data_IF_729579413836
#
_entry.id   IF_729579413836
#
_cell.length_a   1.000
_cell.length_b   1.000
_cell.length_c   1.000
_cell.angle_alpha   90.00
_cell.angle_beta   90.00
_cell.angle_gamma   90.00
#
_symmetry.space_group_name_H-M   'P 1'
#
loop_
_entity.id
_entity.type
_entity.pdbx_description
1 polymer ?
#
# COMPACT_ATOMS: atom_id res chain seq x y z
N UNK A 1 3.45 13.73 7.91
CA UNK A 1 3.54 12.29 8.12
C UNK A 1 2.85 11.41 9.56
N UNK A 2 3.39 11.93 11.04
CA UNK A 2 3.68 11.24 12.01
C UNK A 2 1.82 11.47 12.39
N UNK A 3 1.08 11.63 11.97
CA UNK A 3 -0.75 11.74 11.76
C UNK A 3 -1.24 10.57 10.63
N UNK A 4 -0.31 10.33 10.26
CA UNK A 4 -0.41 9.01 8.74
C UNK A 4 -0.26 8.17 9.90
N UNK A 5 0.61 8.18 10.41
CA UNK A 5 1.13 6.59 10.75
C UNK A 5 0.34 6.27 12.18
N UNK A 6 0.13 7.19 12.82
CA UNK A 6 -0.37 7.27 13.83
C UNK A 6 -2.24 6.81 13.33
N UNK A 7 -3.15 7.59 12.51
CA UNK A 7 -4.39 7.10 11.74
C UNK A 7 -4.29 5.80 11.43
N UNK A 8 -2.95 4.96 10.68
CA UNK A 8 -2.52 3.56 10.23
C UNK A 8 -2.88 1.98 11.64
N UNK A 9 -1.80 2.90 12.52
CA UNK A 9 -1.59 2.18 13.25
C UNK A 9 -3.25 1.96 14.46
N UNK A 10 -4.07 3.21 14.18
CA UNK A 10 -4.99 3.14 15.18
C UNK A 10 -5.74 1.86 14.90
N UNK A 11 -6.82 1.77 15.72
CA UNK A 11 -7.80 0.08 15.88
C UNK A 11 -6.98 -1.34 15.67
N UNK A 12 -5.85 -1.12 15.81
CA UNK A 12 -5.09 -2.31 15.29
C UNK A 12 -4.45 -2.27 14.21
N UNK A 13 -3.98 -3.94 13.57
CA UNK A 13 -2.90 -3.97 12.13
C UNK A 13 -3.89 -2.91 11.10
N UNK A 14 -3.45 -2.00 10.74
CA UNK A 14 -3.82 -1.68 9.07
C UNK A 14 -3.57 -2.66 8.15
N UNK A 15 -3.55 -2.28 6.97
CA UNK A 15 -3.67 -3.07 5.31
C UNK A 15 -3.19 -2.04 4.42
N UNK A 16 -2.07 -2.66 3.87
CA UNK A 16 -2.29 -2.00 2.06
C UNK A 16 -3.20 -2.81 1.22
N UNK A 17 -3.92 -2.45 0.54
CA UNK A 17 -4.85 -3.21 -0.44
C UNK A 17 -4.67 -2.37 -1.47
N UNK A 18 -4.17 -3.63 -2.95
CA UNK A 18 -3.83 -3.33 -4.07
C UNK A 18 -4.94 -3.02 -4.92
N UNK A 19 -4.86 -2.47 -6.14
CA UNK A 19 -5.91 -2.54 -6.92
C UNK A 19 -5.48 -2.05 -8.90
N UNK A 20 -6.32 -2.56 -9.66
CA UNK A 20 -6.19 -2.07 -10.72
C UNK A 20 -6.65 -0.51 -10.91
N UNK A 21 -6.81 -0.33 -12.30
CA UNK A 21 -7.47 1.26 -12.50
C UNK A 21 -6.43 2.37 -12.11
N UNK A 22 -7.68 3.10 -12.13
CA UNK A 22 -7.18 4.38 -12.30
C UNK A 22 -7.10 4.68 -10.59
N UNK A 23 -6.32 5.70 -10.16
CA UNK A 23 -6.27 6.18 -8.52
C UNK A 23 -7.55 6.98 -8.18
N UNK A 24 -8.74 6.99 -7.18
CA UNK A 24 -9.34 7.49 -6.95
C UNK A 24 -9.16 8.74 -6.42
N UNK A 25 -9.62 9.73 -6.62
CA UNK A 25 -9.54 11.03 -5.55
C UNK A 25 -10.33 10.81 -4.32
N UNK A 26 -9.14 11.22 -3.32
CA UNK A 26 -9.61 11.53 -1.96
C UNK A 26 -10.27 10.56 -1.37
N UNK A 27 -9.95 8.90 -1.41
CA UNK A 27 -10.58 7.97 -0.64
C UNK A 27 -11.76 7.24 -1.52
N UNK A 28 -12.00 7.95 -2.65
CA UNK A 28 -13.68 7.65 -3.69
C UNK A 28 -13.75 6.28 -3.49
N UNK A 29 -14.85 5.43 -4.64
CA UNK A 29 -14.87 4.19 -4.59
C UNK A 29 -13.77 3.43 -5.53
N UNK A 30 -13.36 2.25 -4.87
CA UNK A 30 -11.79 1.38 -5.18
C UNK A 30 -12.07 0.27 -6.75
N UNK A 31 -11.32 0.20 -7.37
CA UNK A 31 -11.75 -0.93 -8.30
C UNK A 31 -11.45 -2.06 -7.72
N UNK A 32 -11.03 -3.12 -8.74
CA UNK A 32 -10.83 -4.28 -8.01
C UNK A 32 -9.85 -4.45 -7.31
N UNK A 33 -10.13 -4.94 -6.45
CA UNK A 33 -8.99 -5.68 -5.22
C UNK A 33 -8.28 -6.66 -5.54
N UNK A 34 -6.67 -6.50 -5.82
CA UNK A 34 -6.13 -7.42 -6.52
C UNK A 34 -5.25 -8.80 -5.33
N UNK A 35 -4.61 -7.80 -4.37
CA UNK A 35 -4.15 -7.98 -2.72
C UNK A 35 -4.28 -7.33 -1.74
N UNK A 36 -4.19 -8.10 -0.42
CA UNK A 36 -3.92 -7.24 0.80
C UNK A 36 -3.06 -8.11 1.80
N UNK A 37 -2.37 -6.68 2.27
CA UNK A 37 -1.03 -7.63 3.20
C UNK A 37 -1.61 -6.56 4.14
N UNK A 38 -0.98 -7.44 5.62
CA UNK A 38 -1.27 -6.65 6.74
C UNK A 38 -0.18 -6.47 7.18
N UNK A 39 -0.21 -4.77 7.82
CA UNK A 39 1.21 -4.04 8.32
C UNK A 39 1.43 -4.65 9.83
N UNK A 40 3.09 -4.07 10.15
CA UNK A 40 2.94 -4.34 11.34
C UNK A 40 2.33 -3.15 12.27
N UNK A 41 2.57 -3.62 13.56
CA UNK A 41 2.51 -2.34 14.72
C UNK A 41 3.82 -2.29 15.49
N UNK A 42 4.38 -1.40 15.20
CA UNK A 42 4.06 0.03 14.64
C UNK A 42 3.96 -0.47 12.95
N UNK A 43 3.27 0.75 12.27
CA UNK A 43 3.28 0.06 10.89
C UNK A 43 4.36 0.81 9.93
N UNK A 44 5.45 1.69 10.66
CA UNK A 44 6.10 2.15 10.61
C UNK A 44 7.08 3.39 10.89
N UNK A 45 8.30 3.58 10.85
CA UNK A 45 8.77 5.13 11.34
C UNK A 45 8.80 6.29 10.44
N UNK A 46 8.78 7.38 11.49
CA UNK A 46 8.77 8.66 10.74
C UNK A 46 10.08 9.30 11.16
N UNK A 47 10.60 9.55 9.93
CA UNK A 47 11.82 10.50 9.81
C UNK A 47 11.89 11.59 8.97
N UNK A 48 12.25 12.92 9.45
CA UNK A 48 12.80 14.22 8.55
C UNK A 48 11.33 14.53 8.24
N UNK A 49 9.97 14.16 8.24
CA UNK A 49 8.94 14.08 7.49
C UNK A 49 8.48 13.04 6.65
N UNK A 50 8.94 12.10 6.16
CA UNK A 50 8.73 10.69 5.70
C UNK A 50 8.69 9.70 6.31
N UNK A 51 6.98 8.92 6.64
CA UNK A 51 7.23 7.62 6.71
C UNK A 51 7.49 6.63 5.63
N UNK A 52 8.53 5.78 6.52
CA UNK A 52 9.11 4.64 5.91
C UNK A 52 8.19 3.22 6.38
N UNK A 53 7.33 2.36 6.06
CA UNK A 53 6.40 1.42 6.01
C UNK A 53 7.53 0.61 6.66
N UNK A 54 7.26 0.08 7.65
CA UNK A 54 8.23 -1.69 8.65
C UNK A 54 8.00 -2.50 7.29
N UNK A 55 8.64 -3.39 6.97
CA UNK A 55 8.89 -4.50 6.39
C UNK A 55 7.49 -5.61 6.46
N UNK A 56 6.72 -5.48 4.97
CA UNK A 56 5.50 -6.25 4.68
C UNK A 56 5.48 -7.48 3.96
N UNK A 57 5.10 -8.61 4.77
CA UNK A 57 5.10 -10.14 4.08
C UNK A 57 4.34 -9.98 2.96
N UNK A 58 5.14 -10.81 1.85
CA UNK A 58 5.31 -10.84 0.53
C UNK A 58 3.67 -11.83 0.81
N UNK A 59 2.81 -11.82 -0.44
CA UNK A 59 1.53 -12.98 -0.98
C UNK A 59 2.07 -13.56 -1.94
N UNK A 60 2.50 -14.83 -1.42
CA UNK A 60 3.07 -15.75 -2.27
C UNK A 60 2.02 -16.65 -3.42
N UNK A 61 0.38 -16.02 -2.89
CA UNK A 61 -0.01 -16.75 -3.81
C UNK A 61 -1.47 -15.64 -4.19
N UNK A 62 -1.24 -15.42 -5.00
CA UNK A 62 -2.73 -14.00 -5.18
C UNK A 62 -3.50 -14.92 -6.27
N UNK A 63 -4.36 -14.53 -5.45
CA UNK A 63 -6.18 -15.35 -6.32
C UNK A 63 -6.90 -14.40 -7.68
N UNK A 64 -6.11 -13.31 -7.46
CA UNK A 64 -6.84 -12.48 -8.51
C UNK A 64 -5.63 -11.99 -9.80
N UNK A 65 -6.18 -12.14 -11.34
CA UNK A 65 -5.55 -11.44 -11.86
C UNK A 65 -5.82 -9.83 -12.11
N UNK A 66 -4.47 -9.23 -12.41
CA UNK A 66 -4.81 -7.65 -12.83
C UNK A 66 -3.45 -7.31 -13.03
N UNK A 67 -3.21 -6.27 -13.12
CA UNK A 67 -2.52 -5.28 -13.38
C UNK A 67 -2.34 -3.97 -12.12
N UNK A 68 -1.71 -4.01 -10.71
CA UNK A 68 -1.43 -3.11 -10.19
C UNK A 68 -0.99 -2.24 -10.52
N UNK A 69 -2.23 -0.72 -9.72
CA UNK A 69 -1.58 0.43 -10.50
C UNK A 69 -1.69 1.59 -9.28
N UNK A 70 -2.34 1.06 -8.13
CA UNK A 70 -2.26 1.93 -6.94
C UNK A 70 -2.95 1.31 -6.15
N UNK A 71 -2.25 1.62 -4.54
CA UNK A 71 -2.81 0.84 -3.44
C UNK A 71 -3.63 1.92 -2.55
N UNK A 72 -4.48 0.99 -1.56
CA UNK A 72 -5.18 2.38 -0.55
C UNK A 72 -4.26 1.84 0.91
N UNK A 73 -4.04 2.74 1.96
CA UNK A 73 -3.86 2.33 3.07
C UNK A 73 -5.34 2.19 4.11
N UNK A 74 -5.40 1.33 4.73
CA UNK A 74 -6.35 1.57 5.50
C UNK A 74 -6.00 1.15 7.16
N UNK A 75 -6.69 1.43 7.99
CA UNK A 75 -6.14 0.97 9.78
C UNK A 75 -7.03 -0.15 9.88
N UNK A 76 -6.66 -0.12 11.29
CA UNK A 76 -7.22 -1.66 11.21
C UNK A 76 -8.30 -1.69 11.97
N UNK A 77 -9.49 -0.62 11.39
CA UNK A 77 -11.13 -0.54 11.31
C UNK A 77 -11.11 -0.77 10.16
N UNK A 78 -10.48 -0.71 8.93
CA UNK A 78 -10.80 -0.75 7.53
C UNK A 78 -11.08 0.43 7.35
N UNK A 79 -10.78 1.66 8.01
CA UNK A 79 -11.05 3.38 7.34
C UNK A 79 -10.19 3.44 6.66
N UNK A 80 -10.55 4.62 5.80
CA UNK A 80 -9.46 4.86 5.06
C UNK A 80 -8.34 6.02 5.46
N UNK A 81 -6.85 6.23 5.04
CA UNK A 81 -6.14 6.47 5.33
C UNK A 81 -5.45 7.35 4.55
N UNK A 82 -5.08 6.78 2.98
CA UNK A 82 -4.31 7.13 2.22
C UNK A 82 -4.33 6.41 0.80
N UNK A 83 -4.01 6.99 -0.54
CA UNK A 83 -4.33 6.53 -1.66
C UNK A 83 -3.01 6.84 -2.11
N UNK A 84 -2.20 5.93 -2.63
CA UNK A 84 -0.65 5.90 -3.08
C UNK A 84 -0.52 5.53 -4.48
N UNK A 85 0.67 5.89 -4.92
CA UNK A 85 0.68 5.26 -6.69
C UNK A 85 1.85 3.98 -6.10
N UNK A 86 1.71 2.83 -7.18
CA UNK A 86 2.31 1.76 -7.04
C UNK A 86 3.23 1.85 -8.78
N UNK A 87 4.40 1.38 -8.52
CA UNK A 87 5.21 1.53 -9.30
C UNK A 87 6.35 -0.17 -9.34
N UNK A 88 7.47 -0.42 -10.43
CA UNK A 88 8.77 -0.72 -10.52
C UNK A 88 9.92 0.10 -9.64
N UNK A 89 11.47 -0.96 -9.28
CA UNK A 89 12.32 -0.20 -9.38
C UNK A 89 12.51 1.22 -10.63
N UNK A 90 12.62 2.28 -10.23
CA UNK A 90 12.88 3.34 -11.07
C UNK A 90 12.07 4.19 -11.69
N UNK A 91 10.50 4.02 -11.36
CA UNK A 91 9.30 4.53 -11.40
C UNK A 91 9.39 5.95 -10.72
N UNK A 92 9.69 5.66 -9.55
CA UNK A 92 9.68 7.17 -8.41
C UNK A 92 8.84 7.03 -7.91
N UNK A 93 7.39 5.55 -7.67
CA UNK A 93 6.63 5.60 -6.95
C UNK A 93 6.47 5.32 -5.77
N UNK A 94 5.61 6.27 -4.74
CA UNK A 94 5.35 5.63 -3.14
C UNK A 94 5.16 4.49 -2.67
N UNK A 95 5.11 3.18 -3.57
CA UNK A 95 5.01 2.11 -3.36
C UNK A 95 5.66 1.12 -4.49
N UNK A 96 6.91 0.41 -4.20
CA UNK A 96 7.77 0.04 -5.12
C UNK A 96 7.38 -1.56 -5.01
N UNK A 97 6.83 -2.27 -6.13
CA UNK A 97 6.65 -3.81 -6.29
C UNK A 97 7.89 -4.49 -6.67
N UNK A 98 8.14 -5.68 -6.74
CA UNK A 98 8.55 -6.31 -7.58
C UNK A 98 8.11 -6.98 -8.96
N UNK A 99 6.79 -6.79 -9.18
CA UNK A 99 5.76 -7.00 -10.36
C UNK A 99 4.69 -5.94 -10.39
N UNK A 100 3.98 -5.43 -11.31
CA UNK A 100 2.84 -4.94 -11.37
C UNK A 100 1.74 -5.81 -11.70
N UNK A 101 2.02 -7.00 -12.44
CA UNK A 101 1.39 -8.08 -13.16
C UNK A 101 0.96 -9.03 -12.07
N UNK A 102 -0.23 -8.68 -11.98
CA UNK A 102 -0.93 -10.50 -10.69
C UNK A 102 -1.55 -11.31 -11.61
N UNK A 103 -0.88 -12.67 -11.88
CA UNK A 103 -1.47 -13.34 -12.03
C UNK A 103 -1.42 -14.73 -11.01
N UNK A 104 -2.85 -16.25 -11.36
CA UNK A 104 -3.06 -16.63 -9.84
C UNK A 104 -1.87 -17.76 -9.81
N UNK A 105 -1.19 -17.42 -8.07
CA UNK A 105 -0.50 -18.68 -8.09
C UNK A 105 1.05 -17.80 -7.84
N UNK A 106 0.74 -16.70 -8.37
CA UNK A 106 2.23 -15.86 -8.84
C UNK A 106 1.88 -14.97 -6.69
N UNK A 107 3.05 -14.33 -6.81
CA UNK A 107 3.60 -13.86 -5.82
C UNK A 107 4.43 -12.43 -6.08
N UNK A 108 3.55 -11.41 -5.04
CA UNK A 108 3.96 -9.87 -4.85
C UNK A 108 4.37 -9.70 -3.54
N UNK A 109 5.91 -8.51 -4.24
CA UNK A 109 6.63 -8.47 -2.86
C UNK A 109 6.47 -6.84 -2.89
N UNK A 110 6.72 -6.65 -1.86
CA UNK A 110 6.96 -4.92 -1.53
C UNK A 110 8.39 -4.74 -1.48
N UNK A 111 8.68 -4.08 -2.34
CA UNK A 111 10.35 -3.86 -2.02
C UNK A 111 10.61 -2.69 -1.10
N UNK A 112 9.67 -1.79 -1.50
CA UNK A 112 9.74 0.21 -0.59
C UNK A 112 8.78 0.18 -0.53
N UNK A 113 8.27 0.85 0.46
CA UNK A 113 6.75 1.68 0.74
C UNK A 113 7.18 3.30 1.50
N UNK A 114 7.32 4.52 1.09
CA UNK A 114 8.05 5.52 1.52
C UNK A 114 7.09 6.16 0.80
N UNK A 115 6.62 7.13 1.88
CA UNK A 115 5.35 7.94 1.66
C UNK A 115 6.29 9.60 2.37
N UNK A 116 6.20 10.66 1.16
CA UNK A 116 6.38 12.08 1.74
C UNK A 116 5.80 12.91 1.64
N UNK A 117 5.40 14.22 1.83
CA UNK A 117 4.40 15.39 2.22
C UNK A 117 3.83 15.59 0.57
N UNK A 118 4.97 15.31 -0.23
CA UNK A 118 4.42 15.23 -2.09
C UNK A 118 3.63 14.69 -2.57
N UNK A 119 3.11 13.68 -1.92
CA UNK A 119 2.41 11.75 -2.34
C UNK A 119 0.97 12.58 -1.74
N UNK A 120 0.61 13.31 -0.99
CA UNK A 120 -0.30 13.54 0.49
C UNK A 120 -1.45 14.58 -1.09
#
# INVERSE_FOLDING_TARGET
MQTIADHLDANGAGQIRFYDGVMPAGGGAAGLLISAQQLSIPSGSVVAGQLTLSPIAPNLNIGTVGVIAWARLVNGAGEFVMDLDCGIAGDGAAITLSTLEATIGGAIQILSAVIIDGNA
#
